data_IF_592534111496
#
_entry.id   IF_592534111496
#
_cell.length_a   1.000
_cell.length_b   1.000
_cell.length_c   1.000
_cell.angle_alpha   90.00
_cell.angle_beta   90.00
_cell.angle_gamma   90.00
#
_symmetry.space_group_name_H-M   'P 1'
#
loop_
_entity.id
_entity.type
_entity.pdbx_description
1 polymer ?
#
# COMPACT_ATOMS: atom_id res chain seq x y z
N UNK A 1 20.47 18.69 -30.39
CA UNK A 1 19.94 19.02 -28.60
C UNK A 1 19.58 18.22 -28.09
N UNK A 2 19.55 16.97 -27.43
CA UNK A 2 18.85 16.29 -27.15
C UNK A 2 18.03 15.92 -25.97
N UNK A 3 16.67 16.61 -26.31
CA UNK A 3 15.64 16.19 -24.91
C UNK A 3 15.47 15.01 -24.09
N UNK A 4 16.12 15.60 -23.15
CA UNK A 4 16.13 14.55 -21.90
C UNK A 4 14.95 14.36 -21.28
N UNK A 5 14.80 13.16 -21.10
CA UNK A 5 13.56 12.02 -21.06
C UNK A 5 13.31 11.80 -19.57
N UNK A 6 12.72 12.89 -18.74
CA UNK A 6 12.69 13.83 -17.38
C UNK A 6 11.34 12.69 -17.08
N UNK A 7 10.82 10.98 -16.96
CA UNK A 7 9.77 10.39 -16.53
C UNK A 7 9.76 9.08 -16.69
N UNK A 8 11.00 8.72 -15.66
CA UNK A 8 10.90 7.23 -15.23
C UNK A 8 11.01 7.19 -13.66
N UNK A 9 10.69 7.88 -12.70
CA UNK A 9 11.08 7.69 -11.75
C UNK A 9 9.86 6.89 -10.79
N UNK A 10 9.08 6.53 -10.93
CA UNK A 10 7.82 5.78 -10.16
C UNK A 10 8.08 4.34 -10.21
N UNK A 11 8.77 3.58 -10.61
CA UNK A 11 9.11 2.15 -10.37
C UNK A 11 10.41 1.52 -10.00
N UNK A 12 11.24 2.56 -9.82
CA UNK A 12 12.61 2.23 -9.91
C UNK A 12 13.55 1.60 -8.43
N UNK A 13 12.09 1.58 -7.13
CA UNK A 13 12.74 0.88 -5.98
C UNK A 13 11.31 -0.68 -5.76
N UNK A 14 10.54 -0.86 -6.30
CA UNK A 14 9.90 -2.33 -6.52
C UNK A 14 10.25 -3.05 -7.30
N UNK A 15 10.69 -4.36 -7.34
CA UNK A 15 11.32 -5.17 -8.02
C UNK A 15 10.66 -6.77 -7.48
N UNK A 16 10.40 -7.33 -8.41
CA UNK A 16 10.13 -8.85 -8.28
C UNK A 16 11.61 -9.32 -8.10
N UNK A 17 11.32 -10.49 -6.90
CA UNK A 17 12.05 -11.21 -6.34
C UNK A 17 13.12 -11.94 -7.10
N UNK A 18 12.64 -12.31 -8.37
CA UNK A 18 13.38 -12.91 -9.22
C UNK A 18 13.35 -12.51 -10.92
N UNK A 19 14.15 -12.09 -11.44
CA UNK A 19 14.57 -10.88 -12.41
C UNK A 19 13.68 -11.31 -13.93
N UNK A 20 13.04 -10.86 -14.60
CA UNK A 20 12.00 -10.83 -15.76
C UNK A 20 12.47 -9.10 -16.49
N UNK A 21 12.71 -9.73 -17.60
CA UNK A 21 12.58 -8.26 -18.97
C UNK A 21 11.03 -7.91 -18.83
N UNK A 22 11.20 -6.94 -19.20
CA UNK A 22 10.08 -6.00 -18.78
C UNK A 22 9.24 -6.06 -20.54
N UNK A 23 7.92 -5.84 -20.33
CA UNK A 23 7.17 -5.50 -21.53
C UNK A 23 6.18 -4.01 -20.95
N UNK A 24 6.28 -2.49 -21.95
CA UNK A 24 5.53 -1.18 -21.92
C UNK A 24 4.27 -1.63 -21.77
N UNK A 25 3.18 -0.08 -20.79
CA UNK A 25 2.25 0.00 -21.27
C UNK A 25 1.82 1.36 -21.29
N UNK A 26 0.54 1.61 -22.66
CA UNK A 26 0.59 3.05 -22.77
C UNK A 26 -0.35 4.37 -21.63
N UNK A 27 0.32 5.40 -21.53
CA UNK A 27 -0.76 6.51 -20.86
C UNK A 27 -1.74 7.10 -21.73
N UNK A 28 -3.22 6.77 -20.87
CA UNK A 28 -4.50 7.30 -21.21
C UNK A 28 -5.64 6.90 -19.89
N UNK A 29 -5.52 8.21 -20.24
CA UNK A 29 -6.76 8.65 -19.28
C UNK A 29 -8.28 7.58 -19.31
N UNK A 30 -8.79 6.93 -19.05
CA UNK A 30 -10.09 6.18 -19.02
C UNK A 30 -11.14 5.91 -18.03
N UNK A 31 -11.94 6.19 -18.27
CA UNK A 31 -13.17 5.38 -16.76
C UNK A 31 -12.66 4.16 -16.52
N UNK A 32 -12.24 3.78 -15.61
CA UNK A 32 -11.72 2.37 -15.23
C UNK A 32 -13.29 1.25 -15.10
N UNK A 33 -14.06 1.86 -14.82
CA UNK A 33 -15.26 1.32 -13.61
C UNK A 33 -16.08 0.26 -14.77
N UNK A 34 -16.16 0.47 -15.81
CA UNK A 34 -16.99 0.13 -16.66
C UNK A 34 -17.03 -1.66 -17.31
N UNK A 35 -15.65 -1.89 -17.46
CA UNK A 35 -15.57 -3.42 -17.24
C UNK A 35 -14.93 -4.50 -16.42
N UNK A 36 -15.55 -4.28 -15.67
CA UNK A 36 -15.14 -4.96 -14.33
C UNK A 36 -17.03 -5.74 -13.74
N UNK A 37 -16.92 -7.01 -13.96
CA UNK A 37 -18.21 -7.57 -13.75
C UNK A 37 -17.98 -7.90 -11.73
N UNK A 38 -19.22 -7.98 -11.52
CA UNK A 38 -19.82 -7.26 -10.10
C UNK A 38 -19.04 -8.90 -8.98
N UNK A 39 -18.26 -9.81 -9.70
CA UNK A 39 -17.68 -10.88 -9.12
C UNK A 39 -16.14 -10.41 -8.87
N UNK A 40 -15.41 -9.75 -9.91
CA UNK A 40 -14.55 -9.06 -10.16
C UNK A 40 -14.48 -8.23 -9.09
N UNK A 41 -15.69 -7.40 -9.71
CA UNK A 41 -14.96 -5.82 -8.14
C UNK A 41 -14.82 -6.51 -6.87
N UNK A 42 -16.14 -7.22 -6.70
CA UNK A 42 -16.50 -7.75 -4.47
C UNK A 42 -15.11 -8.39 -4.64
N UNK A 43 -13.88 -9.15 -5.80
CA UNK A 43 -12.96 -9.95 -5.34
C UNK A 43 -11.75 -8.47 -5.16
N UNK A 44 -12.29 -7.94 -5.60
CA UNK A 44 -10.97 -6.66 -5.67
C UNK A 44 -11.01 -5.75 -4.26
N UNK A 45 -12.48 -6.00 -4.13
CA UNK A 45 -12.78 -4.71 -2.94
C UNK A 45 -12.56 -5.57 -1.52
N UNK A 46 -12.57 -6.92 -1.53
CA UNK A 46 -12.04 -8.11 -0.66
C UNK A 46 -10.53 -7.47 -0.37
N UNK A 47 -9.66 -7.46 -1.40
CA UNK A 47 -8.48 -7.31 -1.57
C UNK A 47 -7.84 -5.87 -0.86
N UNK A 48 -9.03 -4.99 -1.18
CA UNK A 48 -8.67 -3.52 -1.04
C UNK A 48 -8.12 -3.75 1.06
N UNK A 49 -8.77 -4.50 1.69
CA UNK A 49 -8.57 -4.94 2.94
C UNK A 49 -6.92 -5.17 3.59
N UNK A 50 -6.23 -5.64 2.57
CA UNK A 50 -4.81 -6.06 2.81
C UNK A 50 -3.72 -4.96 2.29
N UNK A 51 -4.47 -3.51 2.26
CA UNK A 51 -3.55 -2.13 1.75
C UNK A 51 -2.73 -1.62 2.48
N UNK A 52 -1.78 -1.56 2.68
CA UNK A 52 -0.98 -0.24 3.52
C UNK A 52 -0.64 0.88 2.21
N UNK A 53 -0.10 2.08 3.01
CA UNK A 53 -0.10 3.12 2.03
C UNK A 53 1.16 3.85 2.51
N UNK A 54 1.53 3.57 1.11
CA UNK A 54 3.03 4.53 1.36
C UNK A 54 3.87 5.39 -0.17
N UNK A 55 2.55 6.68 -0.30
CA UNK A 55 2.65 7.23 -1.44
C UNK A 55 2.03 6.54 -2.01
N UNK A 56 1.88 5.75 -2.64
CA UNK A 56 0.71 4.39 -3.16
C UNK A 56 0.28 3.49 -2.61
N UNK A 57 -1.26 2.80 -2.68
CA UNK A 57 -1.51 1.43 -1.89
C UNK A 57 -0.42 0.18 -2.36
N UNK A 58 -0.32 -0.39 -1.02
CA UNK A 58 0.77 -1.38 -0.74
C UNK A 58 -0.31 -2.59 -0.60
N UNK A 59 -0.80 -3.89 -1.14
CA UNK A 59 -0.97 -4.73 -1.12
C UNK A 59 0.04 -5.65 -0.48
N UNK A 60 -0.23 -5.99 1.02
CA UNK A 60 0.79 -6.92 1.48
C UNK A 60 0.29 -8.29 1.70
N UNK A 61 0.33 -9.10 0.89
CA UNK A 61 0.02 -10.60 0.82
C UNK A 61 1.48 -11.29 0.76
N UNK A 62 1.83 -11.54 2.11
CA UNK A 62 3.21 -12.33 2.56
C UNK A 62 3.06 -14.29 1.91
N UNK A 63 2.35 -14.54 2.66
CA UNK A 63 1.78 -15.91 2.62
C UNK A 63 0.36 -16.38 1.67
N UNK A 64 0.41 -16.25 0.75
CA UNK A 64 -1.07 -16.55 -0.42
C UNK A 64 -1.84 -18.00 0.38
N UNK A 65 -1.25 -18.93 1.34
CA UNK A 65 -1.87 -19.94 2.67
C UNK A 65 -2.63 -19.93 3.52
N UNK A 66 -2.09 -18.56 4.02
CA UNK A 66 -2.30 -18.24 5.35
C UNK A 66 -3.77 -17.93 5.62
N UNK A 67 -4.67 -18.14 6.83
CA UNK A 67 -5.80 -17.71 6.94
C UNK A 67 -6.53 -16.61 6.91
N UNK A 68 -5.32 -15.74 7.19
CA UNK A 68 -5.82 -13.90 7.28
C UNK A 68 -5.98 -13.56 5.67
N UNK A 69 -6.23 -14.37 4.95
CA UNK A 69 -6.41 -14.19 3.52
C UNK A 69 -7.38 -14.70 2.76
N UNK A 70 -7.26 -16.08 3.33
CA UNK A 70 -7.77 -17.13 2.57
C UNK A 70 -9.47 -17.48 3.19
N UNK A 71 -9.85 -16.94 4.52
CA UNK A 71 -11.43 -16.87 5.06
C UNK A 71 -11.82 -15.91 4.27
N UNK A 72 -10.48 -14.54 3.84
CA UNK A 72 -12.04 -13.79 2.90
C UNK A 72 -11.70 -14.16 1.64
N UNK A 73 -11.29 -14.95 1.14
CA UNK A 73 -11.29 -15.60 -0.30
C UNK A 73 -10.16 -15.19 -1.19
N UNK A 74 -8.84 -14.61 -0.92
CA UNK A 74 -7.43 -14.47 -1.20
C UNK A 74 -7.49 -15.87 -1.09
N UNK A 75 -6.77 -15.97 -2.55
CA UNK A 75 -6.18 -17.55 -2.83
C UNK A 75 -5.47 -17.30 -4.22
N UNK A 76 -4.15 -17.92 -4.35
CA UNK A 76 -3.68 -17.95 -5.37
C UNK A 76 -4.84 -18.20 -6.72
N UNK A 77 -6.21 -18.95 -6.83
CA UNK A 77 -6.79 -19.18 -8.09
C UNK A 77 -7.47 -17.49 -7.85
N UNK A 78 -7.82 -17.00 -6.61
CA UNK A 78 -8.38 -15.68 -6.96
C UNK A 78 -7.20 -14.26 -7.55
N UNK A 79 -6.22 -14.77 -7.04
CA UNK A 79 -5.01 -13.56 -7.33
C UNK A 79 -4.68 -13.63 -8.25
N UNK A 80 -4.71 -14.82 -9.30
CA UNK A 80 -4.97 -14.89 -10.75
C UNK A 80 -5.42 -14.78 -11.37
N UNK A 81 -6.65 -15.03 -10.98
CA UNK A 81 -7.85 -14.13 -11.97
C UNK A 81 -7.46 -12.33 -11.87
N UNK A 82 -7.37 -11.89 -10.61
CA UNK A 82 -6.90 -10.09 -10.68
C UNK A 82 -5.86 -10.09 -11.26
N UNK A 83 -4.77 -10.78 -11.50
CA UNK A 83 -3.95 -10.51 -12.75
C UNK A 83 -4.36 -10.43 -14.06
N UNK A 84 -4.98 -11.87 -14.44
CA UNK A 84 -5.57 -11.77 -15.91
C UNK A 84 -6.38 -10.77 -16.01
N UNK A 85 -7.33 -10.10 -15.37
CA UNK A 85 -8.27 -8.74 -15.56
C UNK A 85 -7.04 -7.50 -15.36
N UNK A 86 -5.69 -7.50 -14.83
CA UNK A 86 -4.91 -6.71 -15.16
C UNK A 86 -5.32 -5.36 -14.19
N UNK A 87 -5.74 -6.11 -12.74
CA UNK A 87 -5.65 -4.90 -11.39
C UNK A 87 -4.38 -4.94 -11.05
N UNK A 88 -3.68 -6.64 -11.24
CA UNK A 88 -2.46 -6.59 -9.73
C UNK A 88 -1.48 -7.07 -10.63
N UNK A 89 -0.25 -7.20 -10.47
CA UNK A 89 0.77 -8.00 -10.89
C UNK A 89 0.43 -9.23 -9.64
N UNK A 90 0.83 -10.59 -9.64
CA UNK A 90 0.98 -11.87 -9.06
C UNK A 90 2.29 -12.28 -9.08
N UNK A 91 3.03 -12.66 -8.67
CA UNK A 91 4.50 -13.29 -8.94
C UNK A 91 5.02 -14.25 -7.38
N UNK A 92 4.98 -15.39 -7.73
CA UNK A 92 5.18 -16.96 -6.47
C UNK A 92 6.48 -16.25 -6.09
N UNK A 93 7.44 -15.28 -6.41
CA UNK A 93 8.62 -15.62 -5.94
C UNK A 93 8.48 -13.82 -4.78
N UNK A 94 7.28 -13.21 -5.53
CA UNK A 94 7.18 -12.03 -4.79
C UNK A 94 8.06 -11.09 -5.11
N UNK A 95 7.79 -9.51 -4.07
CA UNK A 95 8.07 -8.47 -4.76
C UNK A 95 8.94 -7.87 -2.98
N UNK A 96 10.18 -6.78 -3.54
CA UNK A 96 10.82 -6.10 -2.55
C UNK A 96 10.90 -4.56 -2.91
N UNK A 97 10.25 -3.85 -1.93
CA UNK A 97 10.78 -2.56 -2.06
C UNK A 97 11.95 -2.40 -1.66
N UNK A 98 12.94 -1.65 -1.96
CA UNK A 98 14.66 -0.52 -1.65
C UNK A 98 14.06 0.47 -1.24
N UNK A 99 15.64 0.70 -1.25
CA UNK A 99 15.49 2.28 -0.53
C UNK A 99 15.87 2.90 0.51
N UNK A 100 15.06 2.23 0.96
CA UNK A 100 14.52 2.85 2.58
C UNK A 100 16.00 2.87 3.34
N UNK A 101 15.68 4.01 4.23
CA UNK A 101 16.58 4.62 5.19
C UNK A 101 16.45 4.06 6.38
N UNK A 102 16.92 4.97 7.48
CA UNK A 102 16.93 4.39 8.89
C UNK A 102 15.35 3.56 9.61
N UNK A 103 14.55 4.58 8.66
CA UNK A 103 13.06 5.07 8.80
C UNK A 103 12.24 5.19 7.69
N UNK A 104 11.00 4.53 7.87
CA UNK A 104 9.86 4.42 7.18
C UNK A 104 8.64 4.64 7.94
N UNK A 105 7.61 5.49 7.11
CA UNK A 105 5.75 5.49 7.82
C UNK A 105 5.05 4.77 6.77
N UNK A 106 4.44 3.85 7.22
CA UNK A 106 3.49 3.06 6.52
C UNK A 106 2.03 3.23 7.41
N UNK A 107 1.08 3.30 6.60
CA UNK A 107 -0.44 3.58 6.80
C UNK A 107 -1.34 2.52 6.76
N UNK A 108 -2.17 2.49 7.72
CA UNK A 108 -3.20 1.12 7.67
C UNK A 108 -4.58 1.82 8.18
N UNK A 109 -5.09 1.75 6.92
CA UNK A 109 -6.54 2.40 7.49
C UNK A 109 -6.40 4.15 8.07
N UNK A 110 -5.55 5.02 7.33
CA UNK A 110 -5.08 6.03 7.68
C UNK A 110 -4.45 5.95 9.59
N UNK A 111 -4.18 5.39 9.72
CA UNK A 111 -3.69 5.19 10.91
C UNK A 111 -1.77 4.97 11.13
N UNK A 112 -0.62 5.81 11.25
CA UNK A 112 0.72 5.61 10.60
C UNK A 112 1.69 5.04 11.58
N UNK A 113 1.91 3.52 11.31
CA UNK A 113 2.84 2.76 12.15
C UNK A 113 4.42 3.34 11.75
N UNK A 114 5.40 3.69 12.22
CA UNK A 114 6.55 3.99 12.02
C UNK A 114 7.71 2.47 11.81
N UNK A 115 8.08 2.24 11.41
CA UNK A 115 9.16 1.38 10.96
C UNK A 115 10.56 1.82 11.08
N UNK A 116 11.09 1.52 11.86
CA UNK A 116 12.77 1.08 12.05
C UNK A 116 13.42 -0.13 11.76
N UNK A 117 14.88 0.50 10.58
CA UNK A 117 15.25 -0.86 10.18
C UNK A 117 16.86 -0.67 10.76
N UNK A 118 17.05 -1.97 10.71
CA UNK A 118 18.53 -1.74 11.70
C UNK A 118 19.75 -1.21 11.17
N UNK A 119 19.66 -1.05 9.61
CA UNK A 119 21.10 -0.18 9.02
C UNK A 119 20.79 1.59 8.58
N UNK A 120 21.41 1.99 8.44
CA UNK A 120 21.22 3.41 8.44
C UNK A 120 20.57 3.73 6.52
N UNK A 121 20.95 3.18 5.99
CA UNK A 121 20.87 3.04 4.48
C UNK A 121 20.11 1.81 3.68
N UNK A 122 19.85 1.76 2.75
CA UNK A 122 19.99 0.60 1.69
C UNK A 122 18.60 -0.76 2.25
N UNK A 123 18.00 -0.44 3.09
CA UNK A 123 17.17 -1.04 3.66
C UNK A 123 16.05 -1.29 2.55
N UNK A 124 15.89 -2.64 2.87
CA UNK A 124 14.11 -3.37 1.68
C UNK A 124 13.03 -4.11 2.83
N UNK A 125 12.13 -3.66 2.42
CA UNK A 125 10.53 -3.92 2.77
C UNK A 125 10.15 -5.31 1.45
N UNK A 126 9.67 -6.70 2.47
CA UNK A 126 8.99 -6.97 1.95
C UNK A 126 7.79 -7.00 1.60
N UNK A 127 7.20 -6.54 0.03
CA UNK A 127 5.93 -6.26 0.03
C UNK A 127 4.66 -7.77 -0.27
N UNK A 128 5.51 -9.03 -0.27
CA UNK A 128 4.65 -10.26 -0.38
C UNK A 128 4.74 -10.53 -2.02
N UNK A 129 3.58 -11.14 -2.48
CA UNK A 129 3.10 -11.79 -3.81
C UNK A 129 2.49 -10.90 -4.73
N UNK A 130 1.95 -9.41 -4.41
CA UNK A 130 1.02 -9.09 -5.37
C UNK A 130 1.93 -7.30 -5.29
N UNK A 131 1.66 -6.78 -6.25
CA UNK A 131 1.30 -5.47 -6.60
C UNK A 131 -0.25 -4.75 -7.34
N UNK A 132 -0.31 -3.80 -6.78
CA UNK A 132 -0.95 -3.27 -7.97
C UNK A 132 -0.66 -2.58 -9.40
N UNK A 133 -1.52 -2.68 -10.32
CA UNK A 133 -1.46 -2.05 -11.58
C UNK A 133 -1.62 -0.83 -11.40
N UNK A 134 -1.18 0.33 -12.06
CA UNK A 134 -1.80 1.47 -12.35
C UNK A 134 -3.39 1.59 -12.40
N UNK A 135 -4.21 0.57 -13.13
CA UNK A 135 -5.73 0.20 -13.34
C UNK A 135 -5.88 -0.08 -11.68
N UNK A 136 -5.19 -0.89 -11.04
CA UNK A 136 -5.60 -1.32 -9.58
C UNK A 136 -5.23 -0.30 -8.55
N UNK A 137 -4.23 0.83 -8.68
CA UNK A 137 -3.84 1.78 -8.02
C UNK A 137 -5.44 2.63 -7.98
N UNK A 138 -5.65 3.59 -9.43
CA UNK A 138 -6.64 3.96 -9.40
C UNK A 138 -8.27 3.80 -8.96
N UNK A 139 -7.97 2.34 -8.87
CA UNK A 139 -9.11 1.38 -8.70
C UNK A 139 -9.21 1.70 -6.71
N UNK A 140 -8.18 1.90 -6.55
CA UNK A 140 -8.23 1.21 -4.96
C UNK A 140 -8.38 2.67 -4.58
N UNK A 141 -7.87 3.68 -5.02
CA UNK A 141 -8.15 4.75 -4.59
C UNK A 141 -9.58 5.19 -4.11
N UNK A 142 -10.30 5.05 -5.03
CA UNK A 142 -11.87 5.07 -4.44
C UNK A 142 -12.50 4.50 -3.32
N UNK A 143 -12.28 3.46 -2.80
CA UNK A 143 -12.65 2.66 -1.94
C UNK A 143 -12.21 2.97 -0.08
N UNK A 144 -13.14 3.45 0.08
CA UNK A 144 -12.86 3.38 1.93
C UNK A 144 -13.19 2.04 1.94
N UNK A 145 -11.97 1.04 2.41
CA UNK A 145 -12.56 -0.35 3.25
C UNK A 145 -12.24 -0.30 4.38
N UNK A 146 -13.25 -1.07 5.39
CA UNK A 146 -13.02 -1.68 6.48
C UNK A 146 -11.71 -2.22 7.19
N UNK A 147 -11.52 -1.72 8.43
CA UNK A 147 -10.41 -2.24 9.12
C UNK A 147 -10.28 -3.63 9.31
N UNK A 148 -9.51 -4.01 8.53
CA UNK A 148 -9.19 -5.78 8.99
C UNK A 148 -8.30 -5.82 10.29
N UNK A 149 -8.70 -6.00 11.70
CA UNK A 149 -7.43 -6.03 12.61
C UNK A 149 -6.52 -7.09 12.63
N UNK A 150 -7.28 -8.13 12.33
CA UNK A 150 -6.45 -9.62 12.14
C UNK A 150 -5.40 -9.50 10.98
N UNK A 151 -5.30 -8.86 10.05
CA UNK A 151 -4.49 -8.51 9.35
C UNK A 151 -3.68 -7.06 9.76
N UNK A 152 -3.88 -6.71 10.58
CA UNK A 152 -3.39 -5.67 10.97
C UNK A 152 -2.42 -6.14 11.48
N UNK A 153 -2.38 -7.23 12.59
CA UNK A 153 -1.61 -7.39 13.56
C UNK A 153 -0.75 -9.03 13.42
N UNK A 154 -0.99 -9.31 12.06
CA UNK A 154 -0.16 -10.20 11.39
C UNK A 154 1.03 -9.55 10.68
N UNK A 155 0.53 -8.29 10.07
CA UNK A 155 1.91 -7.61 9.34
C UNK A 155 2.56 -7.35 10.29
N UNK A 156 1.84 -6.80 11.57
CA UNK A 156 2.98 -6.16 12.77
C UNK A 156 4.06 -7.29 12.85
N UNK A 157 2.97 -8.53 13.28
CA UNK A 157 3.94 -9.86 13.67
C UNK A 157 4.77 -10.11 12.57
N UNK A 158 4.93 -10.12 11.62
CA UNK A 158 5.91 -10.21 10.20
C UNK A 158 7.19 -9.53 10.65
N UNK A 159 6.31 -8.06 10.74
CA UNK A 159 7.90 -7.23 10.67
C UNK A 159 8.96 -7.16 11.79
N UNK A 160 8.33 -7.38 13.02
CA UNK A 160 8.62 -7.81 14.13
C UNK A 160 9.33 -8.94 14.40
N UNK A 161 9.27 -10.47 13.63
CA UNK A 161 9.88 -11.26 13.27
C UNK A 161 11.00 -10.50 12.14
N UNK A 162 10.98 -10.27 11.61
CA UNK A 162 12.05 -9.87 10.30
C UNK A 162 13.06 -8.88 11.14
N UNK A 163 12.60 -8.46 12.76
CA UNK A 163 13.71 -7.86 13.53
C UNK A 163 13.63 -6.33 12.89
N UNK A 164 12.34 -5.80 12.59
CA UNK A 164 11.80 -4.63 12.75
C UNK A 164 11.67 -4.15 13.98
N UNK A 165 12.15 -2.66 14.11
CA UNK A 165 11.44 -1.94 15.17
C UNK A 165 10.31 -1.52 15.10
N UNK A 166 9.28 -1.37 15.57
CA UNK A 166 7.79 -1.03 15.07
C UNK A 166 7.11 0.04 16.12
N UNK A 167 6.71 1.30 15.48
CA UNK A 167 5.99 2.16 17.05
C UNK A 167 4.92 2.38 16.38
N UNK A 168 4.02 2.54 17.21
CA UNK A 168 2.68 3.26 17.16
C UNK A 168 2.87 5.18 17.37
N UNK A 169 2.62 6.34 16.41
CA UNK A 169 2.46 7.28 16.24
C UNK A 169 1.44 7.38 17.02
N UNK A 170 1.09 8.57 18.36
CA UNK A 170 -0.08 8.74 19.29
C UNK A 170 0.15 10.48 18.57
N UNK A 171 -0.68 10.42 17.86
CA UNK A 171 -1.52 12.00 17.47
C UNK A 171 -2.28 12.14 18.95
N UNK A 172 -1.20 13.23 19.30
CA UNK A 172 -1.99 13.86 20.86
C UNK A 172 -3.43 15.00 20.06
N UNK A 173 -4.47 14.35 19.89
CA UNK A 173 -5.30 15.81 18.94
C UNK A 173 -6.00 16.50 20.55
N UNK A 174 -4.74 17.51 20.82
CA UNK A 174 -5.83 18.78 21.83
C UNK A 174 -6.44 19.88 21.20
N UNK A 175 -7.85 19.32 21.12
CA UNK A 175 -8.50 20.30 20.20
C UNK A 175 -8.48 21.44 21.62
N UNK A 176 -7.59 22.07 21.30
CA UNK A 176 -7.72 23.23 22.33
C UNK A 176 -8.67 24.26 21.34
N UNK A 177 -9.58 24.61 21.76
CA UNK A 177 -10.23 26.31 21.75
C UNK A 177 -9.48 27.17 21.14
N UNK A 178 -9.25 27.67 20.01
CA UNK A 178 -8.74 28.83 18.92
C UNK A 178 -9.95 29.87 19.12
N UNK A 179 -10.76 30.23 20.40
CA UNK A 179 -11.68 31.56 20.16
C UNK A 179 -11.53 32.29 21.29
N UNK A 180 -10.71 32.84 21.45
CA UNK A 180 -10.55 33.93 22.35
C UNK A 180 -11.16 34.64 21.73
N UNK A 181 -11.76 35.35 22.35
CA UNK A 181 -12.57 36.81 21.71
C UNK A 181 -11.43 37.71 22.27
N UNK A 182 -11.15 38.67 21.24
CA UNK A 182 -10.05 39.73 21.89
C UNK A 182 -11.47 40.69 22.24
N UNK A 183 -12.08 40.85 23.39
CA UNK A 183 -12.65 42.04 23.62
C UNK A 183 -11.80 43.31 23.94
N UNK A 184 -11.25 44.19 23.40
CA UNK A 184 -11.00 44.99 24.25
C UNK A 184 -11.94 46.39 25.04
N UNK A 185 -12.20 46.52 25.65
CA UNK A 185 -12.16 47.23 26.56
C UNK A 185 -12.03 48.62 26.38
N UNK A 186 -12.46 49.80 25.47
CA UNK A 186 -12.02 51.00 25.90
C UNK A 186 -12.69 51.55 27.00
N UNK A 187 -12.08 52.17 27.68
CA UNK A 187 -12.20 52.88 28.99
C UNK A 187 -12.96 54.22 28.29
N UNK A 188 -14.02 54.78 28.85
CA UNK A 188 -14.61 56.24 28.88
C UNK A 188 -14.86 56.24 30.00
#
# INVERSE_FOLDING_TARGET
MKISNLLAIFVQFITPRAFRAESSLPSGNINFTSDLNQNDRQLFDTLCQFLWIQGDPLPLIFDVTNVVYTKEGITSATLKRLDAIGLIIFDTNGFVKKGFGKHTRLFYCGKPTKIGFQNDANNSLDLGHVVLTERGKALALAYQTPRNQEFYEYVIKKWFHQGLILSSIQIDRNPRTDFVDCACSIKE
#
